data_IF_014744561158
#
_entry.id   IF_014744561158
#
_cell.length_a   1.000
_cell.length_b   1.000
_cell.length_c   1.000
_cell.angle_alpha   90.00
_cell.angle_beta   90.00
_cell.angle_gamma   90.00
#
_symmetry.space_group_name_H-M   'P 1'
#
loop_
_entity.id
_entity.type
_entity.pdbx_description
1 polymer ?
#
# COMPACT_ATOMS: atom_id res chain seq x y z
N UNK A 1 -2.74 -11.64 9.35
CA UNK A 1 -2.32 -12.85 9.57
C UNK A 1 -0.68 -12.59 10.54
N UNK A 2 -0.55 -13.51 11.56
CA UNK A 2 0.35 -13.27 12.28
C UNK A 2 2.17 -13.53 11.60
N UNK A 3 2.08 -13.81 9.98
CA UNK A 3 3.45 -14.33 9.44
C UNK A 3 3.45 -13.23 8.23
N UNK A 4 2.48 -12.27 8.13
CA UNK A 4 2.40 -11.16 7.52
C UNK A 4 3.22 -9.87 7.16
N UNK A 5 2.91 -8.69 6.88
CA UNK A 5 3.06 -7.72 6.91
C UNK A 5 3.59 -6.64 8.43
N UNK A 6 2.75 -7.11 9.55
CA UNK A 6 2.65 -6.86 10.69
C UNK A 6 3.76 -7.41 11.50
N UNK A 7 4.03 -8.87 11.38
CA UNK A 7 4.76 -9.65 12.01
C UNK A 7 6.07 -9.17 11.48
N UNK A 8 6.38 -8.82 10.43
CA UNK A 8 7.54 -8.57 9.66
C UNK A 8 8.27 -7.05 10.51
N UNK A 9 7.33 -6.09 10.17
CA UNK A 9 7.66 -4.97 10.71
C UNK A 9 8.19 -5.35 12.81
N UNK A 10 7.08 -5.65 13.15
CA UNK A 10 7.19 -5.85 14.43
C UNK A 10 8.22 -6.13 15.12
N UNK A 11 8.66 -7.33 14.48
CA UNK A 11 9.81 -8.21 14.89
C UNK A 11 11.58 -7.88 14.04
N UNK A 12 11.15 -7.05 13.02
CA UNK A 12 12.35 -6.43 12.79
C UNK A 12 12.89 -5.08 13.53
N UNK A 13 11.34 -4.65 14.30
CA UNK A 13 12.40 -3.87 15.29
C UNK A 13 12.89 -4.26 16.62
N UNK A 14 13.26 -3.35 17.63
CA UNK A 14 13.90 -3.45 18.69
C UNK A 14 12.82 -4.36 20.07
N UNK A 15 11.32 -3.57 19.47
CA UNK A 15 10.40 -4.13 20.66
C UNK A 15 9.46 -5.68 20.83
N UNK A 16 9.88 -6.60 19.77
CA UNK A 16 9.53 -7.32 20.02
C UNK A 16 10.87 -8.74 19.60
N UNK A 17 10.57 -9.71 20.09
CA UNK A 17 11.52 -10.93 20.03
C UNK A 17 10.70 -12.35 20.07
N UNK A 18 10.82 -12.90 18.83
CA UNK A 18 10.47 -14.00 18.94
C UNK A 18 11.17 -15.46 18.74
N UNK A 19 11.64 -15.97 19.54
CA UNK A 19 12.49 -17.23 19.87
C UNK A 19 11.32 -17.97 19.34
N UNK A 20 12.15 -19.36 19.05
CA UNK A 20 11.69 -20.56 18.27
C UNK A 20 11.82 -21.37 19.74
N UNK A 21 10.16 -22.10 19.84
CA UNK A 21 10.30 -22.67 21.19
C UNK A 21 10.28 -24.13 20.77
N UNK A 22 10.58 -25.03 21.57
CA UNK A 22 10.66 -26.55 21.50
C UNK A 22 9.19 -27.22 21.65
N UNK A 23 8.47 -26.61 21.97
CA UNK A 23 7.27 -27.12 22.91
C UNK A 23 5.92 -26.30 22.33
N UNK A 24 4.97 -26.69 21.98
CA UNK A 24 3.76 -25.96 21.40
C UNK A 24 4.23 -24.67 20.37
N UNK A 25 4.95 -24.40 19.51
CA UNK A 25 4.89 -23.31 18.65
C UNK A 25 6.35 -23.59 18.37
N UNK A 26 6.83 -24.17 17.26
CA UNK A 26 8.35 -24.04 16.42
C UNK A 26 7.71 -23.43 15.40
N UNK A 27 8.55 -23.02 15.09
CA UNK A 27 8.03 -22.08 13.69
C UNK A 27 9.70 -22.05 12.46
N UNK A 28 10.14 -23.44 12.83
CA UNK A 28 11.67 -23.09 12.13
C UNK A 28 12.71 -21.90 12.26
N UNK A 29 12.67 -21.13 13.35
CA UNK A 29 13.45 -20.27 13.36
C UNK A 29 13.27 -18.55 12.61
N UNK A 30 12.09 -18.74 11.71
CA UNK A 30 11.87 -17.84 11.13
C UNK A 30 11.62 -16.13 11.61
N UNK A 31 11.15 -16.21 12.85
CA UNK A 31 11.25 -14.94 13.09
C UNK A 31 12.25 -14.16 13.80
N UNK A 32 13.01 -15.26 13.88
CA UNK A 32 14.58 -14.90 14.22
C UNK A 32 15.29 -14.38 13.47
N UNK A 33 15.39 -14.48 12.00
CA UNK A 33 15.85 -14.01 10.66
C UNK A 33 15.40 -12.51 10.49
N UNK A 34 14.11 -12.63 11.19
CA UNK A 34 13.70 -10.75 10.93
C UNK A 34 14.54 -9.85 11.88
N UNK A 35 14.16 -10.67 13.25
CA UNK A 35 15.25 -10.05 14.37
C UNK A 35 17.00 -9.89 14.28
N UNK A 36 17.63 -10.65 13.62
CA UNK A 36 18.55 -10.82 13.12
C UNK A 36 18.63 -9.78 12.02
N UNK A 37 17.62 -9.58 11.27
CA UNK A 37 18.05 -9.06 10.34
C UNK A 37 19.04 -9.29 9.21
N UNK A 38 18.64 -10.64 8.88
CA UNK A 38 19.19 -11.77 7.81
C UNK A 38 17.95 -12.49 7.04
N UNK A 39 17.29 -12.29 6.46
CA UNK A 39 15.88 -12.61 6.09
C UNK A 39 16.67 -12.51 4.39
N UNK A 40 15.63 -13.68 3.43
CA UNK A 40 15.83 -13.54 2.13
C UNK A 40 14.66 -14.25 1.44
N UNK A 41 14.78 -14.18 0.29
CA UNK A 41 13.40 -14.23 -0.65
C UNK A 41 12.80 -15.58 -0.56
N UNK A 42 13.86 -16.24 0.09
CA UNK A 42 12.95 -18.15 0.17
C UNK A 42 12.19 -18.10 1.95
N UNK A 43 12.76 -17.11 2.37
CA UNK A 43 11.58 -17.04 3.65
C UNK A 43 10.08 -16.88 3.63
N UNK A 44 8.96 -18.07 3.99
CA UNK A 44 8.19 -17.84 3.10
C UNK A 44 7.49 -17.09 3.72
N UNK A 45 7.42 -15.99 4.81
CA UNK A 45 6.65 -14.79 5.44
C UNK A 45 6.83 -13.61 4.38
N UNK A 46 8.70 -13.32 3.95
CA UNK A 46 8.45 -12.59 2.52
C UNK A 46 7.45 -12.56 1.61
N UNK A 47 7.43 -14.22 1.10
CA UNK A 47 6.78 -14.25 -0.58
C UNK A 47 5.41 -14.19 0.27
N UNK A 48 4.29 -14.19 1.01
CA UNK A 48 3.34 -14.21 1.44
C UNK A 48 3.17 -13.06 1.41
N UNK A 49 3.90 -11.88 2.22
CA UNK A 49 3.79 -10.52 2.45
C UNK A 49 3.66 -10.07 0.90
N UNK A 50 4.73 -10.41 0.13
CA UNK A 50 4.48 -10.04 -1.23
C UNK A 50 3.77 -9.82 -2.25
N UNK A 51 3.03 -11.56 -2.47
CA UNK A 51 2.21 -12.13 -2.66
C UNK A 51 0.92 -11.17 -2.50
N UNK A 52 0.67 -10.87 -1.45
CA UNK A 52 -0.42 -10.58 -1.06
C UNK A 52 -0.75 -8.75 -1.10
N UNK A 53 0.54 -8.08 -1.01
CA UNK A 53 0.51 -6.88 -1.83
C UNK A 53 0.17 -6.54 -3.25
N UNK A 54 0.68 -7.45 -3.94
CA UNK A 54 0.21 -7.48 -4.91
C UNK A 54 -0.60 -8.36 -5.75
N UNK A 55 -1.85 -9.31 -4.64
CA UNK A 55 -2.65 -9.49 -5.22
C UNK A 55 -3.87 -8.08 -4.72
N UNK A 56 -3.17 -7.27 -4.13
CA UNK A 56 -4.32 -5.86 -3.35
C UNK A 56 -4.09 -5.20 -4.78
N UNK A 57 -2.47 -4.67 -5.36
CA UNK A 57 -2.98 -4.08 -6.21
C UNK A 57 -3.39 -4.68 -7.79
N UNK A 58 -3.20 -5.91 -7.86
CA UNK A 58 -3.87 -6.76 -9.35
C UNK A 58 -5.30 -6.72 -9.40
N UNK A 59 -6.35 -6.96 -7.79
CA UNK A 59 -7.65 -6.51 -7.32
C UNK A 59 -7.83 -5.36 -8.04
N UNK A 60 -7.04 -4.53 -7.60
CA UNK A 60 -7.48 -3.00 -7.45
C UNK A 60 -7.71 -2.34 -9.13
N UNK A 61 -6.18 -2.81 -10.02
CA UNK A 61 -6.18 -2.69 -11.56
C UNK A 61 -7.69 -3.72 -12.35
N UNK A 62 -7.81 -4.58 -11.59
CA UNK A 62 -9.13 -5.99 -12.30
C UNK A 62 -10.21 -4.83 -12.37
N UNK A 63 -10.54 -4.89 -11.23
CA UNK A 63 -11.76 -3.96 -10.75
C UNK A 63 -11.91 -2.44 -11.45
N UNK A 64 -11.21 -1.52 -11.57
CA UNK A 64 -10.52 -0.48 -12.89
C UNK A 64 -11.33 -1.01 -13.99
N UNK A 65 -10.28 -1.96 -14.54
CA UNK A 65 -10.55 -2.58 -16.00
C UNK A 65 -12.43 -2.90 -16.58
N UNK A 66 -12.79 -3.46 -15.44
CA UNK A 66 -14.09 -3.84 -15.57
C UNK A 66 -15.04 -3.11 -15.49
N UNK A 67 -14.72 -1.81 -14.74
CA UNK A 67 -15.70 -0.31 -14.72
C UNK A 67 -15.45 0.07 -15.80
N UNK A 68 -14.59 0.28 -16.18
CA UNK A 68 -14.14 1.29 -17.55
C UNK A 68 -14.19 0.44 -18.97
N UNK A 69 -14.44 -0.59 -18.95
CA UNK A 69 -14.80 -1.67 -20.55
C UNK A 69 -16.02 -1.92 -20.35
N UNK A 70 -17.02 -1.37 -19.35
CA UNK A 70 -18.26 -1.87 -19.04
C UNK A 70 -18.68 -3.30 -18.86
N UNK A 71 -17.68 -3.97 -18.45
CA UNK A 71 -18.15 -5.28 -17.81
C UNK A 71 -18.83 -5.53 -16.46
N UNK A 72 -18.87 -4.25 -15.29
CA UNK A 72 -19.62 -4.10 -14.15
C UNK A 72 -20.24 -3.28 -14.51
N UNK A 73 -21.09 -2.83 -14.60
CA UNK A 73 -22.16 -1.64 -14.64
C UNK A 73 -22.41 -0.71 -13.61
N UNK A 74 -22.31 0.12 -13.51
CA UNK A 74 -22.17 1.13 -12.17
C UNK A 74 -24.01 1.86 -12.29
N UNK A 75 -24.61 2.03 -11.05
CA UNK A 75 -25.47 2.46 -11.01
C UNK A 75 -26.07 3.81 -11.71
N UNK A 76 -24.92 4.55 -11.76
CA UNK A 76 -24.65 5.60 -12.19
C UNK A 76 -23.47 6.39 -12.68
N UNK A 77 -23.24 7.59 -13.68
CA UNK A 77 -21.86 7.99 -13.66
C UNK A 77 -21.75 8.49 -12.77
N UNK A 78 -22.12 9.45 -11.47
CA UNK A 78 -20.99 9.42 -10.52
C UNK A 78 -20.62 8.65 -9.79
N UNK A 79 -21.51 7.63 -9.42
CA UNK A 79 -21.00 6.21 -8.60
C UNK A 79 -19.98 5.60 -9.35
N UNK A 80 -20.02 5.65 -10.98
CA UNK A 80 -18.77 5.16 -11.58
C UNK A 80 -17.82 6.32 -11.31
N UNK A 81 -17.44 6.79 -11.17
CA UNK A 81 -16.45 7.77 -10.81
C UNK A 81 -15.90 7.70 -9.68
N UNK A 82 -16.82 7.85 -8.69
CA UNK A 82 -16.47 7.57 -7.12
C UNK A 82 -15.53 6.46 -7.52
N UNK A 83 -16.65 5.24 -7.84
CA UNK A 83 -15.86 3.78 -7.49
C UNK A 83 -14.14 3.75 -8.10
N UNK A 84 -14.21 3.93 -9.26
CA UNK A 84 -12.82 4.28 -9.76
C UNK A 84 -11.58 5.34 -8.83
N UNK A 85 -12.03 6.71 -8.32
CA UNK A 85 -11.32 7.18 -7.40
C UNK A 85 -11.04 6.39 -6.53
N UNK A 86 -11.86 5.50 -5.32
CA UNK A 86 -11.60 4.65 -4.11
C UNK A 86 -10.86 3.63 -5.26
N UNK A 87 -10.83 3.14 -6.26
CA UNK A 87 -9.99 1.85 -6.39
C UNK A 87 -8.52 2.32 -6.86
N UNK A 88 -8.46 3.74 -7.18
CA UNK A 88 -7.41 4.14 -8.21
C UNK A 88 -6.29 4.65 -6.28
N UNK A 89 -7.21 5.20 -5.33
CA UNK A 89 -7.11 4.84 -4.10
C UNK A 89 -6.07 4.26 -3.12
N UNK A 90 -6.75 2.83 -3.53
CA UNK A 90 -6.49 1.42 -2.89
C UNK A 90 -5.34 1.05 -3.90
N UNK A 91 -5.22 1.35 -4.89
CA UNK A 91 -3.85 0.77 -5.10
C UNK A 91 -3.07 1.55 -5.11
N UNK A 92 -2.91 3.09 -4.70
CA UNK A 92 -1.69 3.51 -4.66
C UNK A 92 -1.27 3.11 -3.17
N UNK A 93 -2.47 2.82 -2.19
CA UNK A 93 -1.96 2.10 -0.82
C UNK A 93 -1.63 1.16 -1.07
N UNK A 94 -1.71 -0.11 -2.16
CA UNK A 94 -0.61 -1.01 -2.03
C UNK A 94 0.48 -1.11 -2.85
N UNK A 95 0.65 -0.44 -3.42
CA UNK A 95 1.75 0.74 -4.22
C UNK A 95 2.70 0.59 -2.94
N UNK A 96 2.19 1.99 -2.18
CA UNK A 96 3.01 2.27 -0.72
C UNK A 96 3.21 1.08 -0.41
N UNK A 97 2.53 0.22 0.02
CA UNK A 97 3.62 -1.09 0.99
C UNK A 97 4.65 -1.54 0.17
N UNK A 98 4.50 -1.86 -1.12
CA UNK A 98 5.43 -2.34 -1.81
C UNK A 98 6.78 -1.50 -1.54
N UNK A 99 6.41 -0.02 -1.99
CA UNK A 99 7.63 0.75 -1.97
C UNK A 99 8.33 0.59 -0.78
N UNK A 100 7.59 1.19 0.17
CA UNK A 100 7.94 0.74 1.65
C UNK A 100 8.84 -0.50 1.95
N UNK A 101 8.35 -1.45 1.79
CA UNK A 101 8.82 -2.92 2.11
C UNK A 101 10.00 -2.94 1.30
N UNK A 102 9.89 -3.35 0.06
CA UNK A 102 10.51 -3.71 -1.18
C UNK A 102 11.68 -2.83 -1.67
N UNK A 103 11.14 -1.25 -2.11
CA UNK A 103 11.50 -0.98 -2.70
C UNK A 103 11.40 -0.96 -4.33
N UNK A 104 12.86 -0.73 -5.17
CA UNK A 104 12.24 -1.55 -6.36
C UNK A 104 11.92 -2.39 -6.69
N UNK A 105 10.84 -2.41 -7.33
CA UNK A 105 9.76 -3.44 -7.72
C UNK A 105 8.88 -3.57 -9.02
N UNK A 106 8.13 -4.23 -9.83
CA UNK A 106 7.53 -4.51 -10.82
C UNK A 106 6.11 -3.39 -10.28
N UNK A 107 5.84 -2.11 -11.44
CA UNK A 107 5.15 -0.81 -11.46
C UNK A 107 3.77 -1.53 -12.39
N UNK A 108 2.97 -2.42 -11.84
CA UNK A 108 1.78 -2.71 -13.01
C UNK A 108 0.51 -2.33 -12.84
N UNK A 109 0.14 -1.07 -13.59
CA UNK A 109 -1.28 -0.17 -13.54
C UNK A 109 -2.30 -0.58 -14.54
N UNK A 110 -1.69 -2.36 -15.71
CA UNK A 110 -2.80 -2.48 -17.14
C UNK A 110 -2.55 -3.59 -16.26
N UNK A 111 -3.41 -4.38 -17.51
CA UNK A 111 -3.48 -5.85 -17.53
C UNK A 111 -3.30 -6.24 -18.80
N UNK A 112 -1.64 -7.21 -18.32
CA UNK A 112 -1.14 -7.31 -19.59
C UNK A 112 -0.63 -8.83 -19.43
N UNK A 113 -0.22 -9.88 -20.50
CA UNK A 113 0.35 -11.01 -20.37
C UNK A 113 2.13 -10.75 -20.42
N UNK A 114 2.11 -9.78 -20.49
CA UNK A 114 4.11 -9.53 -20.60
C UNK A 114 4.43 -9.01 -19.01
N UNK A 115 5.62 -9.88 -18.97
CA UNK A 115 6.32 -9.95 -17.41
C UNK A 115 6.91 -8.50 -17.25
N UNK A 116 6.40 -7.70 -16.42
CA UNK A 116 6.74 -6.54 -15.94
C UNK A 116 8.25 -6.44 -15.99
N UNK A 117 8.60 -4.95 -16.29
CA UNK A 117 10.18 -4.88 -15.58
C UNK A 117 10.04 -4.18 -14.24
N UNK A 118 11.04 -4.14 -13.91
CA UNK A 118 11.38 -3.60 -12.34
C UNK A 118 11.39 -1.91 -12.31
N UNK A 119 10.79 -1.43 -11.84
CA UNK A 119 10.46 0.32 -11.56
C UNK A 119 11.51 -0.04 -10.49
N UNK A 120 12.43 1.73 -10.32
CA UNK A 120 12.80 1.95 -9.30
C UNK A 120 12.17 2.35 -8.12
N UNK A 121 12.36 2.80 -6.71
CA UNK A 121 11.49 3.10 -5.52
C UNK A 121 10.94 4.58 -6.18
N UNK A 122 11.86 5.79 -6.33
CA UNK A 122 11.51 6.55 -7.10
C UNK A 122 9.89 6.68 -7.75
N UNK A 123 9.85 5.64 -9.02
CA UNK A 123 9.01 6.07 -10.00
C UNK A 123 8.01 4.97 -9.25
N UNK A 124 8.21 4.44 -8.32
CA UNK A 124 6.76 3.89 -7.61
C UNK A 124 6.30 4.61 -6.42
N UNK A 125 7.21 5.74 -6.29
CA UNK A 125 6.68 6.62 -5.19
C UNK A 125 6.03 8.32 -6.22
N UNK A 126 6.55 8.46 -7.05
CA UNK A 126 5.71 9.42 -8.26
C UNK A 126 4.44 9.05 -8.48
N UNK A 127 4.50 7.66 -8.71
CA UNK A 127 3.14 6.77 -9.08
C UNK A 127 2.36 7.22 -8.29
N UNK A 128 2.92 6.81 -7.05
CA UNK A 128 1.72 6.95 -5.95
C UNK A 128 1.27 8.03 -5.39
N UNK A 129 2.15 9.35 -5.63
CA UNK A 129 1.52 10.74 -4.90
C UNK A 129 0.77 11.11 -6.85
N UNK A 130 1.17 10.50 -7.59
CA UNK A 130 0.56 11.17 -8.46
C UNK A 130 -0.90 10.77 -8.39
N UNK A 131 -1.18 9.11 -8.08
CA UNK A 131 -2.39 8.69 -8.05
C UNK A 131 -3.45 9.85 -6.64
N UNK A 132 -2.57 9.70 -6.06
CA UNK A 132 -3.29 10.69 -4.32
C UNK A 132 -3.81 11.62 -5.24
N UNK A 133 -2.56 12.49 -5.02
CA UNK A 133 -3.17 14.23 -5.40
C UNK A 133 -4.33 13.58 -6.45
N UNK A 134 -4.51 13.29 -8.00
CA UNK A 134 -5.40 13.27 -8.65
C UNK A 134 -6.36 13.00 -7.91
N UNK A 135 -6.73 11.56 -7.03
CA UNK A 135 -8.05 11.22 -6.59
C UNK A 135 -9.02 12.13 -5.47
N UNK A 136 -7.75 12.59 -4.54
CA UNK A 136 -8.38 13.14 -3.24
C UNK A 136 -9.12 14.09 -3.42
N UNK A 137 -9.38 14.93 -4.21
CA UNK A 137 -10.46 16.37 -4.85
C UNK A 137 -11.86 15.65 -4.83
N UNK A 138 -12.06 13.85 -5.28
CA UNK A 138 -12.91 13.27 -5.62
C UNK A 138 -13.78 12.58 -4.73
N UNK A 139 -13.06 11.99 -3.50
CA UNK A 139 -13.30 10.68 -2.45
C UNK A 139 -14.72 12.04 -1.63
N UNK A 140 -14.96 10.80 -0.87
CA UNK A 140 -16.14 11.38 0.01
C UNK A 140 -15.48 11.92 1.34
N UNK A 141 -15.98 12.76 1.64
CA UNK A 141 -15.36 13.13 2.87
C UNK A 141 -16.45 12.57 4.38
N UNK A 142 -17.30 12.22 3.85
CA UNK A 142 -18.30 11.02 4.90
C UNK A 142 -17.24 10.15 5.83
N UNK A 143 -17.26 10.39 6.82
CA UNK A 143 -16.49 9.22 8.20
C UNK A 143 -17.89 8.04 8.49
N UNK A 144 -16.95 7.07 8.87
CA UNK A 144 -17.82 6.09 9.33
C UNK A 144 -19.18 5.39 8.45
N UNK A 145 -20.18 4.93 8.72
CA UNK A 145 -22.05 4.79 8.26
C UNK A 145 -21.53 3.46 6.55
N UNK A 146 -21.82 4.27 5.86
CA UNK A 146 -21.16 3.12 4.68
C UNK A 146 -19.60 3.73 4.09
N UNK A 147 -18.74 4.75 4.68
CA UNK A 147 -17.68 5.03 4.19
C UNK A 147 -17.06 3.93 5.06
N UNK A 148 -17.19 3.18 6.30
CA UNK A 148 -16.60 2.52 7.46
C UNK A 148 -16.04 1.16 6.66
N UNK A 149 -14.24 1.30 6.49
CA UNK A 149 -13.53 0.97 5.74
C UNK A 149 -13.30 0.33 4.33
N UNK A 150 -13.64 1.67 3.79
CA UNK A 150 -13.59 2.46 2.00
C UNK A 150 -12.53 3.50 1.94
N UNK A 151 -11.96 3.60 1.35
CA UNK A 151 -10.92 4.94 1.14
C UNK A 151 -11.97 6.50 0.95
N UNK A 152 -11.75 6.83 2.01
CA UNK A 152 -12.06 8.40 2.12
C UNK A 152 -11.34 9.15 1.59
N UNK A 153 -11.44 10.76 1.87
CA UNK A 153 -10.80 11.62 1.17
C UNK A 153 -9.50 11.79 2.87
N UNK A 154 -9.90 11.35 3.52
CA UNK A 154 -9.16 11.74 5.10
C UNK A 154 -8.01 10.70 4.88
N UNK A 155 -8.57 9.17 5.01
CA UNK A 155 -7.78 8.12 4.78
C UNK A 155 -6.62 8.35 3.59
N UNK A 156 -6.73 8.67 1.95
CA UNK A 156 -5.96 9.01 1.40
C UNK A 156 -4.98 9.89 1.73
N UNK A 157 -5.48 10.84 2.54
CA UNK A 157 -4.81 12.25 2.77
C UNK A 157 -4.00 12.04 4.15
N UNK A 158 -4.35 10.87 4.80
CA UNK A 158 -3.36 10.62 5.80
C UNK A 158 -2.50 9.73 5.36
N UNK A 159 -2.59 8.70 4.03
CA UNK A 159 -1.66 8.23 3.42
C UNK A 159 -0.26 8.98 2.53
N UNK A 160 -1.25 9.76 1.70
CA UNK A 160 -0.08 11.18 1.51
C UNK A 160 0.80 11.90 2.33
N UNK A 161 0.33 11.88 3.80
CA UNK A 161 1.37 12.56 4.24
C UNK A 161 2.10 11.68 5.09
N UNK A 162 2.02 10.16 4.73
CA UNK A 162 3.20 9.16 5.67
C UNK A 162 3.73 9.08 4.04
N UNK A 163 3.45 9.28 3.06
CA UNK A 163 4.05 9.01 1.79
C UNK A 163 5.39 10.59 1.89
N UNK A 164 5.04 11.65 1.87
CA UNK A 164 5.48 12.84 1.91
C UNK A 164 6.81 12.95 3.21
N UNK A 165 6.00 12.73 4.39
CA UNK A 165 7.03 12.08 5.85
C UNK A 165 8.12 11.19 5.76
N UNK A 166 8.08 10.28 4.18
CA UNK A 166 9.22 9.06 4.32
C UNK A 166 10.13 9.33 2.79
N UNK A 167 9.73 10.54 2.09
CA UNK A 167 9.77 10.57 0.49
C UNK A 167 11.60 10.84 0.75
N UNK A 168 12.51 11.61 1.57
CA UNK A 168 14.01 11.55 1.47
C UNK A 168 14.15 9.91 1.47
N UNK A 169 13.66 8.73 2.26
CA UNK A 169 13.92 8.00 2.33
C UNK A 169 13.89 7.20 0.93
N UNK A 170 12.45 7.34 0.26
CA UNK A 170 12.16 7.04 -1.02
C UNK A 170 12.89 7.27 -2.23
N UNK A 171 13.16 8.56 -2.34
CA UNK A 171 13.80 9.29 -2.94
C UNK A 171 15.02 10.06 -3.25
N UNK A 172 15.32 10.13 -2.02
CA UNK A 172 16.89 11.14 -1.74
C UNK A 172 16.08 12.78 -2.07
N UNK A 173 14.82 13.02 -1.72
CA UNK A 173 14.33 14.32 -1.56
C UNK A 173 13.59 14.72 -0.48
N UNK A 174 13.22 15.91 0.57
CA UNK A 174 12.47 15.81 1.30
C UNK A 174 10.92 16.35 1.28
N UNK A 175 10.01 15.90 1.34
CA UNK A 175 8.82 16.77 1.14
C UNK A 175 8.23 17.09 2.18
N UNK A 176 8.87 17.49 3.57
CA UNK A 176 8.43 17.98 4.74
C UNK A 176 6.87 18.84 4.90
N UNK A 177 7.27 20.24 3.93
CA UNK A 177 5.88 21.09 3.85
C UNK A 177 4.86 20.50 3.29
N UNK A 178 5.21 19.66 2.50
CA UNK A 178 4.11 18.90 1.98
C UNK A 178 3.27 17.92 2.68
N UNK A 179 4.22 17.05 3.61
CA UNK A 179 3.36 16.63 4.47
C UNK A 179 3.01 17.41 5.85
N UNK A 180 3.48 18.28 6.02
CA UNK A 180 2.67 19.29 7.29
C UNK A 180 1.39 20.38 6.21
N UNK A 181 0.93 20.38 5.34
CA UNK A 181 0.20 20.78 4.40
C UNK A 181 -0.77 19.73 4.91
N UNK A 182 -0.53 18.58 4.18
CA UNK A 182 -1.43 17.31 4.25
C UNK A 182 -2.39 16.97 6.05
N UNK A 183 -1.04 17.02 6.71
CA UNK A 183 -1.75 17.14 8.48
C UNK A 183 -2.33 18.56 9.05
N UNK A 184 -2.07 19.29 8.39
CA UNK A 184 -3.33 20.44 9.21
C UNK A 184 -4.35 20.19 8.41
N UNK A 185 -4.34 20.34 7.06
CA UNK A 185 -5.76 20.02 6.03
C UNK A 185 -6.32 18.82 6.76
N UNK A 186 -6.11 17.78 7.49
CA UNK A 186 -6.55 16.88 8.19
C UNK A 186 -7.42 16.99 9.64
N UNK A 187 -6.31 17.87 10.17
CA UNK A 187 -6.79 18.43 11.65
C UNK A 187 -7.38 19.82 11.38
N UNK A 188 -7.59 20.57 10.25
CA UNK A 188 -8.37 21.69 10.54
C UNK A 188 -10.14 21.57 9.94
N UNK A 189 -10.20 20.07 9.99
CA UNK A 189 -11.39 19.83 9.01
C UNK A 189 -12.45 18.90 10.27
#
# INVERSE_FOLDING_TARGET
>A
SHTGYWTANEVSGDAIVSPPTATGWYDGGQYMHFHYHDWNAELSNIKEFWDWMYRGALLANNSINLIETGKVPAPSAEEKELGLMELRAVRAFYYWLICDNFGDAPLVTTMSEELPEKSSRKEIYDFIVSELVEVIPFLSEEQGGDMYGRMNKWAAKTLLANIYLNAEVYTGEPHWEDCLTQCDEIIRD
#
